data_IF_320480124833
#
_entry.id   IF_320480124833
#
_cell.length_a   1.000
_cell.length_b   1.000
_cell.length_c   1.000
_cell.angle_alpha   90.00
_cell.angle_beta   90.00
_cell.angle_gamma   90.00
#
_symmetry.space_group_name_H-M   'P 1'
#
loop_
_entity.id
_entity.type
_entity.pdbx_description
1 polymer ?
#
# COMPACT_ATOMS: atom_id res chain seq x y z
N UNK A 1 1.20 -17.67 21.55
CA UNK A 1 1.34 -16.29 20.86
C UNK A 1 0.99 -15.70 21.58
N UNK A 2 2.10 -14.80 21.30
CA UNK A 2 2.63 -13.41 21.44
C UNK A 2 1.91 -12.18 21.47
N UNK A 3 1.13 -11.45 22.21
CA UNK A 3 0.75 -10.48 22.11
C UNK A 3 1.38 -8.86 22.01
N UNK A 4 2.57 -9.31 21.13
CA UNK A 4 3.77 -8.49 20.98
C UNK A 4 4.03 -7.27 20.47
N UNK A 5 3.56 -7.88 19.20
CA UNK A 5 2.88 -6.63 17.90
C UNK A 5 2.94 -5.47 18.55
N UNK A 6 3.77 -4.79 18.90
CA UNK A 6 3.81 -3.42 19.23
C UNK A 6 3.73 -2.79 17.79
N UNK A 7 2.64 -2.16 17.42
CA UNK A 7 2.32 -1.48 15.80
C UNK A 7 3.87 -0.78 15.30
N UNK A 8 4.56 -1.96 15.03
CA UNK A 8 5.97 -1.22 14.04
C UNK A 8 6.00 -0.64 13.40
N UNK A 9 6.52 1.01 14.16
CA UNK A 9 6.08 2.16 12.72
C UNK A 9 7.66 1.69 12.02
N UNK A 10 6.84 1.20 10.76
CA UNK A 10 7.56 0.99 9.37
C UNK A 10 8.63 2.12 9.00
N UNK A 11 9.89 1.85 9.12
CA UNK A 11 10.85 2.44 8.10
C UNK A 11 10.75 3.00 6.84
N UNK A 12 11.19 4.25 6.77
CA UNK A 12 10.57 4.31 5.00
C UNK A 12 11.15 3.55 4.17
N UNK A 13 12.08 3.11 4.21
CA UNK A 13 12.62 2.13 3.13
C UNK A 13 11.99 0.27 3.62
N UNK A 14 11.80 0.28 4.96
CA UNK A 14 9.98 -0.72 4.68
C UNK A 14 9.45 -0.60 4.16
N UNK A 15 8.80 0.75 4.28
CA UNK A 15 7.41 1.16 3.62
C UNK A 15 7.28 1.21 1.89
N UNK A 16 8.62 1.58 1.31
CA UNK A 16 9.24 1.81 0.22
C UNK A 16 8.99 -0.04 -0.84
N UNK A 17 9.76 -0.52 -0.17
CA UNK A 17 10.10 -2.11 0.01
C UNK A 17 8.71 -3.01 -0.25
N UNK A 18 7.49 -2.77 0.68
CA UNK A 18 6.25 -3.52 0.98
C UNK A 18 5.48 -2.89 -0.13
N UNK A 19 5.08 -1.34 -0.23
CA UNK A 19 4.45 -0.67 -1.27
C UNK A 19 5.00 -1.15 -3.28
N UNK A 20 6.24 -1.11 -3.53
CA UNK A 20 6.87 -2.03 -4.48
C UNK A 20 6.55 -3.57 -4.48
N UNK A 21 6.68 -3.81 -3.67
CA UNK A 21 6.45 -5.18 -3.82
C UNK A 21 4.26 -6.06 -3.98
N UNK A 22 3.73 -4.96 -2.92
CA UNK A 22 2.29 -4.73 -3.62
C UNK A 22 2.22 -4.53 -4.85
N UNK A 23 2.86 -3.26 -5.30
CA UNK A 23 2.86 -2.66 -7.25
C UNK A 23 3.27 -3.99 -7.60
N UNK A 24 4.44 -4.47 -7.67
CA UNK A 24 4.65 -5.67 -8.57
C UNK A 24 3.79 -6.45 -8.64
N UNK A 25 2.69 -7.27 -7.28
CA UNK A 25 1.97 -8.41 -7.26
C UNK A 25 0.66 -7.71 -8.36
N UNK A 26 0.06 -7.01 -7.95
CA UNK A 26 -0.72 -6.10 -8.55
C UNK A 26 -0.66 -6.14 -9.94
N UNK A 27 0.74 -5.10 -10.48
CA UNK A 27 0.86 -5.04 -11.47
C UNK A 27 1.16 -6.36 -12.89
N UNK A 28 1.67 -7.25 -11.96
CA UNK A 28 1.43 -8.45 -12.64
C UNK A 28 0.60 -9.40 -12.81
N UNK A 29 -0.59 -9.47 -12.20
CA UNK A 29 -1.62 -9.63 -12.09
C UNK A 29 -2.53 -9.29 -12.95
N UNK A 30 -2.67 -7.82 -13.02
CA UNK A 30 -3.26 -7.15 -14.04
C UNK A 30 -2.67 -7.12 -15.55
N UNK A 31 -2.15 -7.55 -15.79
CA UNK A 31 -1.11 -7.99 -16.96
C UNK A 31 -1.81 -9.17 -17.58
N UNK A 32 -1.34 -10.07 -16.35
CA UNK A 32 -2.01 -11.44 -16.96
C UNK A 32 -4.05 -11.14 -17.18
N UNK A 33 -4.21 -10.60 -16.25
CA UNK A 33 -6.05 -10.61 -16.10
C UNK A 33 -6.14 -9.97 -17.76
N UNK A 34 -5.23 -8.61 -18.49
CA UNK A 34 -5.74 -8.07 -19.31
C UNK A 34 -4.68 -8.71 -20.50
N UNK A 35 -4.31 -9.88 -20.69
CA UNK A 35 -3.68 -10.59 -21.81
C UNK A 35 -4.54 -11.38 -21.63
N UNK A 36 -5.38 -12.14 -21.31
CA UNK A 36 -6.98 -12.99 -21.27
C UNK A 36 -8.11 -12.04 -22.08
N UNK A 37 -8.42 -10.93 -21.07
CA UNK A 37 -9.68 -10.53 -21.32
C UNK A 37 -9.03 -9.95 -22.84
N UNK A 38 -8.15 -9.08 -23.04
CA UNK A 38 -7.77 -8.50 -24.73
C UNK A 38 -7.76 -9.70 -25.47
N UNK A 39 -6.91 -11.00 -25.28
CA UNK A 39 -7.07 -12.12 -26.66
C UNK A 39 -8.62 -12.72 -26.50
N UNK A 40 -9.57 -12.62 -24.74
CA UNK A 40 -11.03 -13.05 -25.44
C UNK A 40 -12.36 -12.48 -25.87
N UNK A 41 -12.15 -10.95 -24.98
CA UNK A 41 -13.12 -10.17 -25.22
C UNK A 41 -13.14 -9.03 -26.39
N UNK A 42 -11.89 -8.93 -26.63
CA UNK A 42 -11.75 -8.14 -27.75
C UNK A 42 -10.62 -8.31 -29.24
N UNK A 43 -10.63 -9.46 -29.04
CA UNK A 43 -9.98 -10.20 -30.23
C UNK A 43 -8.57 -9.62 -30.80
N UNK A 44 -7.65 -8.82 -29.83
CA UNK A 44 -6.81 -7.78 -30.10
C UNK A 44 -5.76 -8.75 -30.70
N UNK A 45 -5.03 -8.62 -32.02
CA UNK A 45 -3.77 -9.21 -32.39
C UNK A 45 -3.14 -9.10 -31.39
N UNK A 46 -1.99 -10.51 -31.53
CA UNK A 46 -0.77 -10.45 -30.02
C UNK A 46 0.00 -9.85 -29.81
N UNK A 47 0.81 -9.06 -30.92
CA UNK A 47 0.76 -7.59 -30.62
C UNK A 47 0.55 -6.70 -29.95
N UNK A 48 -0.59 -6.12 -30.28
CA UNK A 48 -1.12 -5.32 -29.19
C UNK A 48 -1.91 -4.75 -27.98
N UNK A 49 -2.10 -6.75 -27.83
CA UNK A 49 -2.93 -6.95 -26.86
C UNK A 49 -1.15 -7.25 -25.80
N UNK A 50 -0.15 -7.58 -25.99
CA UNK A 50 0.99 -7.70 -24.92
C UNK A 50 0.97 -6.22 -24.84
N UNK A 51 1.29 -5.60 -25.96
CA UNK A 51 1.61 -3.79 -25.43
C UNK A 51 0.73 -3.48 -24.44
N UNK A 52 -0.81 -3.57 -24.83
CA UNK A 52 -1.97 -3.21 -23.71
C UNK A 52 -1.82 -3.77 -22.35
N UNK A 53 -1.65 -4.77 -22.23
CA UNK A 53 -1.45 -6.01 -21.09
C UNK A 53 -0.49 -5.06 -20.44
N UNK A 54 1.13 -5.20 -20.89
CA UNK A 54 2.25 -4.27 -20.27
C UNK A 54 1.93 -2.95 -19.64
N UNK A 55 1.02 -2.24 -20.79
CA UNK A 55 0.75 -0.98 -20.09
C UNK A 55 -0.32 -0.91 -18.69
N UNK A 56 -1.02 -1.98 -19.17
CA UNK A 56 -2.18 -2.05 -18.07
C UNK A 56 -1.28 -2.53 -16.35
N UNK A 57 -0.44 -3.62 -16.90
CA UNK A 57 0.80 -4.17 -15.27
C UNK A 57 1.09 -2.91 -14.93
N UNK A 58 2.07 -2.29 -15.68
CA UNK A 58 2.58 -0.95 -15.36
C UNK A 58 1.92 0.19 -14.40
N UNK A 59 1.03 0.68 -15.25
CA UNK A 59 -0.05 1.40 -14.70
C UNK A 59 -0.37 1.02 -13.35
N UNK A 60 -1.18 -0.31 -13.43
CA UNK A 60 -1.90 -0.76 -11.88
C UNK A 60 -0.80 -0.69 -10.82
N UNK A 61 0.53 -1.37 -11.68
CA UNK A 61 1.72 -1.85 -10.36
C UNK A 61 2.14 -0.32 -9.93
N UNK A 62 2.56 0.74 -10.43
CA UNK A 62 2.48 2.02 -10.15
C UNK A 62 0.92 2.56 -9.17
N UNK A 63 0.00 2.72 -9.55
CA UNK A 63 -0.90 3.06 -8.68
C UNK A 63 -1.19 2.60 -7.30
N UNK A 64 -0.70 1.34 -7.38
CA UNK A 64 -0.96 0.45 -6.43
C UNK A 64 0.23 0.59 -5.37
N UNK A 65 1.18 1.23 -5.99
CA UNK A 65 2.72 1.01 -4.97
C UNK A 65 2.01 2.59 -4.99
N UNK A 66 1.57 3.80 -5.15
CA UNK A 66 1.55 4.95 -4.45
C UNK A 66 0.40 4.75 -3.98
N UNK A 67 -0.81 4.19 -4.26
CA UNK A 67 -1.98 4.24 -2.94
C UNK A 67 -1.21 3.48 -1.12
N UNK A 68 -0.74 2.08 -1.92
CA UNK A 68 -0.19 1.36 -0.24
C UNK A 68 1.08 2.44 0.13
N UNK A 69 1.73 3.43 -0.46
CA UNK A 69 2.86 4.09 0.52
C UNK A 69 1.43 4.92 1.09
N UNK A 70 0.99 5.49 0.20
CA UNK A 70 0.07 6.36 1.47
C UNK A 70 -1.05 6.06 2.32
N UNK A 71 -0.92 4.70 1.94
CA UNK A 71 -2.24 4.00 3.14
C UNK A 71 -0.52 3.90 4.68
N UNK A 72 0.47 3.42 4.23
CA UNK A 72 1.25 3.04 5.22
C UNK A 72 1.81 4.31 6.02
N UNK A 73 1.90 5.36 5.21
CA UNK A 73 2.37 6.62 5.96
C UNK A 73 1.76 7.45 6.48
N UNK A 74 0.15 7.24 6.24
CA UNK A 74 -1.31 7.48 7.01
C UNK A 74 -1.20 7.00 8.20
N UNK A 75 -0.93 5.74 8.17
CA UNK A 75 -1.28 4.78 9.26
C UNK A 75 0.08 4.73 10.81
N UNK A 76 1.26 5.10 9.91
CA UNK A 76 2.35 5.57 10.67
C UNK A 76 1.90 6.75 10.84
N UNK A 77 1.60 7.92 10.97
CA UNK A 77 0.70 8.96 11.58
C UNK A 77 -0.01 9.15 12.71
N UNK A 78 -1.27 8.06 12.46
CA UNK A 78 -1.92 8.01 13.15
C UNK A 78 -1.29 7.29 14.16
N UNK A 79 -0.64 6.52 13.99
CA UNK A 79 -0.02 5.24 15.58
C UNK A 79 1.09 6.48 16.32
N UNK A 80 1.91 7.25 15.70
CA UNK A 80 2.57 8.44 16.04
C UNK A 80 1.54 9.28 17.31
N UNK A 81 0.49 10.18 16.66
CA UNK A 81 -0.21 10.54 17.05
C UNK A 81 -0.70 10.04 18.75
N UNK A 82 -1.46 8.57 18.37
CA UNK A 82 -1.93 7.78 19.42
C UNK A 82 -1.17 7.61 20.70
N UNK A 83 0.09 7.54 20.20
CA UNK A 83 1.52 7.11 21.18
C UNK A 83 1.77 8.92 22.35
N UNK A 84 1.64 10.25 21.25
CA UNK A 84 1.46 10.92 21.93
C UNK A 84 0.71 11.40 22.76
N UNK A 85 -0.39 10.86 22.41
CA UNK A 85 -1.82 11.49 22.98
C UNK A 85 -1.90 10.18 24.45
N UNK A 86 -1.01 8.96 24.69
CA UNK A 86 -1.13 8.04 25.53
C UNK A 86 0.23 8.72 26.52
N UNK A 87 0.99 9.43 26.00
CA UNK A 87 1.86 9.84 27.35
C UNK A 87 1.47 11.22 28.19
N UNK A 88 0.07 11.94 27.61
CA UNK A 88 -0.30 12.87 28.81
C UNK A 88 -1.49 12.37 29.03
N UNK A 89 -1.31 11.22 30.41
CA UNK A 89 -2.30 11.19 31.08
C UNK A 89 -1.70 12.09 32.67
N UNK A 90 -1.70 13.16 32.86
CA UNK A 90 -1.64 13.94 33.58
C UNK A 90 -1.43 15.46 33.93
N UNK A 91 -1.76 16.11 33.32
CA UNK A 91 -2.21 17.67 33.61
C UNK A 91 -3.49 18.20 33.65
N UNK A 92 -4.16 17.22 34.28
CA UNK A 92 -5.41 17.74 34.68
C UNK A 92 -5.92 17.78 35.88
N UNK A 93 -5.60 16.88 37.08
CA UNK A 93 -5.72 16.85 38.14
C UNK A 93 -4.81 17.97 39.27
N UNK A 94 -4.31 18.78 39.15
CA UNK A 94 -3.97 19.69 39.91
C UNK A 94 -4.17 21.13 40.27
N UNK A 95 -5.64 21.78 40.07
CA UNK A 95 -5.96 22.63 40.84
C UNK A 95 -6.75 22.48 41.84
N UNK A 96 -6.45 22.01 43.24
CA UNK A 96 -6.36 22.14 44.39
C UNK A 96 -7.25 23.10 44.93
N UNK A 97 -8.50 22.55 45.53
CA UNK A 97 -9.50 23.51 46.19
C UNK A 97 -9.08 24.66 47.35
#
# INVERSE_FOLDING_TARGET
>A
MDIGSRDKILTDDEISWESRKLGALYGFSALFVASVFGSRALSLGSKANAFSSAATGAVTGYMWSGFTRQAYEKRRRQLIEESQKEQQPGASDSVSK
#
